data_IF_418934089921
#
_entry.id   IF_418934089921
#
_cell.length_a   1.000
_cell.length_b   1.000
_cell.length_c   1.000
_cell.angle_alpha   90.00
_cell.angle_beta   90.00
_cell.angle_gamma   90.00
#
_symmetry.space_group_name_H-M   'P 1'
#
loop_
_entity.id
_entity.type
_entity.pdbx_description
1 polymer ?
#
# COMPACT_ATOMS: atom_id res chain seq x y z
N UNK A 1 43.10 -32.09 25.01
CA UNK A 1 41.28 -31.87 25.22
C UNK A 1 40.63 -30.04 25.60
N UNK A 2 41.87 -29.44 25.51
CA UNK A 2 41.58 -28.13 26.06
C UNK A 2 41.33 -27.05 24.61
N UNK A 3 41.47 -27.71 23.51
CA UNK A 3 41.44 -26.90 22.58
C UNK A 3 39.62 -27.34 21.81
N UNK A 4 38.62 -27.43 22.13
CA UNK A 4 37.40 -27.41 21.79
C UNK A 4 36.56 -26.13 22.40
N UNK A 5 36.79 -25.46 23.54
CA UNK A 5 36.28 -24.46 24.04
C UNK A 5 35.86 -23.07 23.34
N UNK A 6 36.62 -23.19 21.98
CA UNK A 6 36.96 -21.79 21.11
C UNK A 6 35.55 -21.82 20.12
N UNK A 7 34.73 -23.06 19.84
CA UNK A 7 34.24 -23.11 18.88
C UNK A 7 32.93 -23.35 18.84
N UNK A 8 32.68 -23.20 20.46
CA UNK A 8 31.29 -23.16 20.99
C UNK A 8 30.83 -21.76 20.96
N UNK A 9 31.93 -20.48 21.26
CA UNK A 9 31.78 -19.59 21.36
C UNK A 9 31.28 -18.45 19.89
N UNK A 10 31.12 -19.38 19.40
CA UNK A 10 31.18 -18.35 18.06
C UNK A 10 29.85 -18.95 17.20
N UNK A 11 29.21 -19.44 17.68
CA UNK A 11 28.05 -20.25 16.93
C UNK A 11 26.55 -19.20 18.00
N UNK A 12 27.00 -18.40 18.71
CA UNK A 12 25.98 -17.77 19.58
C UNK A 12 25.69 -16.34 18.90
N UNK A 13 26.46 -15.75 17.74
CA UNK A 13 26.46 -14.50 17.68
C UNK A 13 25.33 -14.06 16.41
N UNK A 14 24.93 -15.16 15.85
CA UNK A 14 24.05 -14.76 14.39
C UNK A 14 22.61 -14.89 14.90
N UNK A 15 21.78 -14.83 16.17
CA UNK A 15 20.73 -14.63 16.58
C UNK A 15 20.22 -13.61 16.85
N UNK A 16 20.89 -12.52 16.46
CA UNK A 16 20.44 -11.20 17.37
C UNK A 16 20.52 -10.10 16.05
N UNK A 17 19.76 -10.63 15.31
CA UNK A 17 19.10 -9.36 14.00
C UNK A 17 17.92 -9.28 13.56
N UNK A 18 17.09 -8.99 14.67
CA UNK A 18 15.83 -8.60 14.00
C UNK A 18 15.03 -7.62 13.48
N UNK A 19 15.91 -6.59 13.11
CA UNK A 19 15.72 -5.46 12.48
C UNK A 19 16.27 -5.24 10.81
N UNK A 20 16.22 -5.98 9.72
CA UNK A 20 16.60 -6.40 8.91
C UNK A 20 15.53 -6.65 8.43
N UNK A 21 14.42 -7.44 8.73
CA UNK A 21 13.34 -8.01 8.06
C UNK A 21 12.33 -7.02 7.86
N UNK A 22 12.23 -5.75 8.49
CA UNK A 22 11.11 -4.94 8.43
C UNK A 22 11.57 -3.72 6.83
N UNK A 23 12.80 -3.94 6.90
CA UNK A 23 13.15 -2.91 5.59
C UNK A 23 13.46 -3.71 4.18
N UNK A 24 13.79 -5.26 4.34
CA UNK A 24 13.95 -5.79 3.37
C UNK A 24 12.12 -6.36 2.85
N UNK A 25 10.80 -6.35 4.22
CA UNK A 25 9.89 -6.30 3.49
C UNK A 25 9.06 -5.01 2.78
N UNK A 26 9.84 -4.17 2.93
CA UNK A 26 9.41 -2.75 2.09
C UNK A 26 10.40 -2.84 1.06
N UNK A 27 11.32 -3.35 0.86
CA UNK A 27 12.26 -3.61 -0.39
C UNK A 27 11.94 -4.92 -1.31
N UNK A 28 10.63 -5.71 -1.18
CA UNK A 28 10.22 -6.99 -1.48
C UNK A 28 8.71 -6.40 -1.69
N UNK A 29 7.86 -5.32 -1.47
CA UNK A 29 6.55 -5.09 -1.45
C UNK A 29 6.44 -4.23 -2.60
N UNK A 30 6.91 -3.72 -3.74
CA UNK A 30 6.10 -3.60 -4.70
C UNK A 30 4.90 -4.56 -4.68
N UNK A 31 3.74 -3.54 -4.62
CA UNK A 31 2.45 -4.26 -4.81
C UNK A 31 2.12 -5.37 -3.40
N UNK A 32 3.11 -5.27 -2.17
CA UNK A 32 2.69 -5.94 -0.90
C UNK A 32 0.87 -5.51 -0.82
N UNK A 33 0.09 -5.66 -0.17
CA UNK A 33 -1.01 -5.41 0.20
C UNK A 33 -1.33 -5.85 1.86
N UNK A 34 -1.15 -4.91 2.91
CA UNK A 34 -1.60 -4.98 4.03
C UNK A 34 -3.15 -4.70 4.52
N UNK A 35 -4.01 -5.52 5.29
CA UNK A 35 -5.08 -4.17 5.36
C UNK A 35 -4.84 -4.14 6.80
N UNK A 36 -5.34 -2.78 7.10
CA UNK A 36 -5.38 -1.71 7.88
C UNK A 36 -6.69 -2.05 8.90
N UNK A 37 -7.29 -2.53 8.61
CA UNK A 37 -8.89 -2.80 9.08
C UNK A 37 -10.12 -3.48 8.40
N UNK A 38 -11.13 -3.23 8.64
CA UNK A 38 -12.22 -3.88 7.71
C UNK A 38 -12.90 -3.08 7.04
N UNK A 39 -11.92 -1.84 6.84
CA UNK A 39 -12.37 -0.45 5.59
C UNK A 39 -11.10 -0.45 4.73
N UNK A 40 -9.78 -0.45 5.20
CA UNK A 40 -8.72 -0.21 4.38
C UNK A 40 -7.51 -0.77 4.02
N UNK A 41 -6.73 -0.93 3.03
CA UNK A 41 -5.70 -1.65 2.73
C UNK A 41 -4.41 -0.88 2.05
N UNK A 42 -3.32 -0.91 3.13
CA UNK A 42 -2.23 -0.31 2.80
C UNK A 42 -1.41 -1.03 1.82
N UNK A 43 -0.76 -0.20 0.57
CA UNK A 43 -0.29 -0.51 -0.45
C UNK A 43 1.59 0.41 -0.09
N UNK A 44 2.65 -0.38 -0.43
CA UNK A 44 3.64 0.51 -1.05
C UNK A 44 4.09 0.37 -2.59
N UNK A 45 3.71 1.50 -3.38
CA UNK A 45 4.00 1.06 -4.78
C UNK A 45 5.82 1.74 -4.85
N UNK A 46 6.76 1.38 -6.39
CA UNK A 46 8.23 1.94 -5.93
C UNK A 46 8.08 2.95 -7.62
N UNK A 47 7.36 4.00 -6.72
CA UNK A 47 6.93 5.06 -8.20
C UNK A 47 7.07 6.18 -7.36
N UNK A 48 7.46 7.32 -7.68
CA UNK A 48 7.04 8.60 -7.43
C UNK A 48 5.54 8.75 -7.33
N UNK A 49 5.38 9.12 -5.98
CA UNK A 49 3.75 9.87 -5.91
C UNK A 49 2.94 10.38 -6.80
N UNK A 50 3.65 11.55 -7.79
CA UNK A 50 2.83 11.86 -8.88
C UNK A 50 2.53 10.49 -9.96
N UNK A 51 3.15 9.80 -10.06
CA UNK A 51 2.78 8.72 -10.65
C UNK A 51 1.91 7.91 -10.42
N UNK A 52 1.81 7.73 -8.85
CA UNK A 52 0.71 6.89 -8.19
C UNK A 52 -0.56 7.52 -8.17
N UNK A 53 -0.70 8.65 -8.06
CA UNK A 53 -1.55 9.51 -8.33
C UNK A 53 -2.02 9.66 -9.60
N UNK A 54 -1.19 9.77 -10.45
CA UNK A 54 -1.63 9.71 -12.05
C UNK A 54 -2.61 8.37 -12.52
N UNK A 55 -1.96 7.28 -11.84
CA UNK A 55 -2.59 6.05 -11.95
C UNK A 55 -3.97 5.56 -11.45
N UNK A 56 -3.78 6.20 -9.91
CA UNK A 56 -5.63 6.18 -9.78
C UNK A 56 -5.96 6.75 -10.04
N UNK A 57 -5.76 7.94 -10.51
CA UNK A 57 -7.17 9.34 -11.58
C UNK A 57 -7.69 8.49 -12.27
N UNK A 58 -6.06 7.61 -13.51
CA UNK A 58 -6.85 7.11 -14.45
C UNK A 58 -7.88 5.78 -14.80
N UNK A 59 -7.56 5.13 -12.99
CA UNK A 59 -8.06 3.72 -13.28
C UNK A 59 -9.35 4.45 -12.91
N UNK A 60 -9.96 5.32 -11.72
CA UNK A 60 -11.13 5.77 -11.55
C UNK A 60 -11.82 6.79 -13.05
N UNK A 61 -11.14 7.25 -13.87
CA UNK A 61 -12.03 7.57 -15.52
C UNK A 61 -12.48 6.71 -15.86
N UNK A 62 -11.59 5.36 -15.74
CA UNK A 62 -11.57 4.55 -16.82
C UNK A 62 -12.83 3.22 -16.42
N UNK A 63 -12.58 3.04 -15.03
CA UNK A 63 -14.47 2.96 -14.48
C UNK A 63 -15.38 3.14 -14.55
N UNK A 64 -15.37 4.82 -15.34
CA UNK A 64 -16.54 4.88 -15.37
C UNK A 64 -17.35 6.03 -14.34
N UNK A 65 -16.56 5.84 -13.18
CA UNK A 65 -17.33 5.80 -11.78
C UNK A 65 -16.97 7.22 -11.29
N UNK A 66 -16.19 8.16 -11.78
CA UNK A 66 -15.79 9.77 -11.67
C UNK A 66 -16.97 10.19 -10.91
N UNK A 67 -18.00 9.73 -10.17
CA UNK A 67 -18.83 10.90 -9.11
C UNK A 67 -17.90 11.64 -8.38
N UNK A 68 -17.75 13.30 -8.82
CA UNK A 68 -16.48 14.01 -7.86
C UNK A 68 -15.60 13.46 -7.58
N UNK A 69 -14.76 13.75 -8.53
CA UNK A 69 -13.25 13.50 -7.80
C UNK A 69 -12.70 15.21 -7.45
N UNK A 70 -12.66 14.80 -5.72
CA UNK A 70 -11.94 15.72 -5.26
C UNK A 70 -10.55 15.22 -5.38
N UNK A 71 -9.88 15.90 -5.84
CA UNK A 71 -8.70 15.76 -5.54
C UNK A 71 -8.14 17.09 -5.18
N UNK A 72 -8.16 16.68 -3.59
CA UNK A 72 -7.82 17.84 -2.70
C UNK A 72 -6.55 17.96 -2.15
N UNK A 73 -5.82 18.48 -2.26
CA UNK A 73 -4.65 19.13 -2.11
C UNK A 73 -3.40 18.81 -2.14
N UNK A 74 -2.46 18.61 -3.85
CA UNK A 74 -1.09 18.33 -3.84
C UNK A 74 -1.17 16.88 -4.22
N UNK A 75 -2.12 16.53 -5.37
CA UNK A 75 -1.55 14.70 -5.56
C UNK A 75 -1.63 13.78 -4.50
N UNK A 76 -2.32 14.21 -3.00
CA UNK A 76 -2.43 13.36 -1.86
C UNK A 76 -3.55 12.86 -1.54
N UNK A 77 -4.47 13.06 -2.32
CA UNK A 77 -5.81 12.33 -2.01
C UNK A 77 -6.53 12.08 -3.21
N UNK A 78 -7.91 10.96 -3.33
CA UNK A 78 -8.42 10.98 -4.14
C UNK A 78 -9.74 10.45 -3.38
N UNK A 79 -10.79 10.79 -3.91
CA UNK A 79 -12.59 10.29 -3.61
C UNK A 79 -12.98 10.43 -4.62
N UNK A 80 -13.35 9.16 -4.74
CA UNK A 80 -14.18 8.77 -5.60
C UNK A 80 -15.37 7.47 -5.73
N UNK A 81 -17.14 7.87 -6.08
CA UNK A 81 -17.49 6.50 -6.05
C UNK A 81 -17.60 4.99 -7.02
N UNK A 82 -17.10 4.46 -6.33
CA UNK A 82 -17.19 3.26 -7.05
C UNK A 82 -18.49 1.72 -6.73
N UNK A 83 -19.19 1.63 -7.25
CA UNK A 83 -20.12 0.37 -7.10
C UNK A 83 -20.83 0.90 -5.87
N UNK A 84 -21.36 1.96 -6.05
CA UNK A 84 -22.45 2.97 -4.43
C UNK A 84 -21.51 2.59 -3.29
N UNK A 85 -20.12 2.44 -3.28
CA UNK A 85 -19.18 3.43 -2.11
C UNK A 85 -18.32 3.69 -2.59
N UNK A 86 -17.92 4.67 -1.47
CA UNK A 86 -16.94 5.73 -0.88
C UNK A 86 -15.65 5.32 -1.04
N UNK A 87 -15.05 5.21 -2.02
CA UNK A 87 -14.10 5.17 -1.91
C UNK A 87 -12.85 6.09 -1.28
N UNK A 88 -11.77 6.29 -1.23
CA UNK A 88 -10.84 7.19 -0.52
C UNK A 88 -9.15 6.59 -1.06
N UNK A 89 -8.34 7.22 -1.51
CA UNK A 89 -7.12 7.19 -1.85
C UNK A 89 -6.18 8.39 -1.14
N UNK A 90 -5.47 7.83 -0.10
CA UNK A 90 -4.05 8.53 0.52
C UNK A 90 -2.69 7.86 0.18
N UNK A 91 -2.50 9.40 -0.46
CA UNK A 91 -0.68 9.01 -1.16
C UNK A 91 0.55 9.56 0.27
N UNK A 92 1.22 8.94 1.00
CA UNK A 92 2.36 9.17 1.50
C UNK A 92 3.21 9.04 1.06
N UNK A 93 4.47 9.94 0.47
CA UNK A 93 5.92 9.80 0.06
C UNK A 93 6.84 9.48 0.96
N UNK A 94 6.68 7.98 0.42
CA UNK A 94 8.14 7.51 1.39
C UNK A 94 9.28 8.22 1.47
N UNK A 95 9.88 8.02 0.04
CA UNK A 95 11.18 7.85 -0.81
C UNK A 95 10.63 8.90 -1.80
N UNK A 96 11.29 9.61 -2.55
CA UNK A 96 11.02 10.13 -4.16
C UNK A 96 10.88 9.28 -4.88
N UNK A 97 11.06 7.75 -4.71
CA UNK A 97 10.59 6.96 -5.67
C UNK A 97 9.82 5.55 -5.36
N UNK A 98 9.35 6.00 -3.71
CA UNK A 98 8.58 4.88 -2.89
C UNK A 98 7.71 5.71 -2.72
N UNK A 99 5.87 5.09 -2.63
CA UNK A 99 4.90 6.18 -2.22
C UNK A 99 3.93 5.04 -1.62
N UNK A 100 3.88 5.38 -0.48
CA UNK A 100 2.52 4.46 0.54
C UNK A 100 0.85 4.88 -0.08
N UNK A 101 0.28 3.58 -0.60
CA UNK A 101 -1.44 3.92 -0.60
C UNK A 101 -1.86 3.50 0.14
N UNK A 102 -2.59 4.44 0.76
CA UNK A 102 -3.61 3.64 1.55
C UNK A 102 -5.02 3.72 0.95
N UNK A 103 -5.67 3.06 0.62
CA UNK A 103 -7.29 2.68 0.00
C UNK A 103 -8.19 2.21 0.66
N UNK A 104 -9.46 2.81 1.13
CA UNK A 104 -10.33 2.82 1.92
C UNK A 104 -11.75 3.20 1.14
N UNK A 105 -12.38 1.76 1.61
CA UNK A 105 -13.46 1.93 0.52
C UNK A 105 -14.97 1.80 1.47
N UNK A 106 -15.63 2.16 1.71
CA UNK A 106 -17.10 1.82 2.51
C UNK A 106 -18.60 2.14 1.77
N UNK A 107 -19.73 1.36 1.92
CA UNK A 107 -20.86 0.93 1.30
C UNK A 107 -21.66 3.09 1.45
N UNK A 108 -21.85 3.30 0.99
CA UNK A 108 -22.57 4.67 0.84
C UNK A 108 -24.21 4.94 1.87
N UNK A 109 -24.62 3.91 1.94
CA UNK A 109 -25.81 2.94 2.22
C UNK A 109 -26.00 3.36 3.75
N UNK A 110 -25.15 2.43 4.38
CA UNK A 110 -24.89 2.64 5.57
C UNK A 110 -23.55 2.73 6.62
N UNK A 111 -22.60 2.89 5.78
CA UNK A 111 -21.14 3.43 6.06
C UNK A 111 -20.15 2.06 6.30
N UNK A 112 -21.19 1.35 5.71
CA UNK A 112 -20.65 -0.61 6.12
C UNK A 112 -19.11 -0.24 5.25
N UNK A 113 -18.11 -1.23 6.36
CA UNK A 113 -16.66 -1.54 5.40
C UNK A 113 -16.92 -2.27 4.38
N UNK A 114 -16.06 -1.93 3.31
CA UNK A 114 -16.01 -2.70 2.41
C UNK A 114 -14.49 -3.35 2.14
N UNK A 115 -13.91 -4.25 2.35
CA UNK A 115 -12.37 -4.75 2.54
C UNK A 115 -12.08 -4.80 0.99
N UNK A 116 -12.98 -5.95 0.87
CA UNK A 116 -13.11 -6.70 -0.49
C UNK A 116 -13.15 -5.45 -1.77
N UNK A 117 -13.52 -4.42 -1.57
CA UNK A 117 -13.39 -3.63 -3.00
C UNK A 117 -12.05 -2.29 -2.49
N UNK A 118 -12.17 -2.55 -1.33
CA UNK A 118 -10.53 -1.89 -1.03
C UNK A 118 -9.19 -2.45 -1.87
N UNK A 119 -9.19 -3.64 -1.63
CA UNK A 119 -8.29 -4.52 -1.99
C UNK A 119 -8.23 -4.48 -3.36
N UNK A 120 -9.54 -4.38 -3.88
CA UNK A 120 -9.65 -4.90 -5.60
C UNK A 120 -9.09 -2.92 -6.34
N UNK A 121 -9.88 -2.49 -5.72
CA UNK A 121 -8.89 -0.97 -6.30
C UNK A 121 -7.65 -0.80 -5.87
N UNK A 122 -7.46 -1.33 -4.97
CA UNK A 122 -5.57 -1.37 -4.76
C UNK A 122 -4.84 -2.05 -5.68
N UNK A 123 -5.55 -3.33 -6.22
CA UNK A 123 -4.69 -4.12 -7.20
C UNK A 123 -4.77 -3.69 -8.40
N UNK A 124 -6.34 -2.63 -8.76
CA UNK A 124 -6.31 -2.42 -10.01
C UNK A 124 -5.39 -1.25 -10.63
N UNK A 125 -4.89 -0.51 -9.04
CA UNK A 125 -4.08 0.64 -9.42
C UNK A 125 -2.64 0.47 -9.78
N UNK A 126 -2.43 -0.76 -8.55
CA UNK A 126 -1.15 -1.51 -8.75
C UNK A 126 -0.94 -2.04 -10.18
N UNK A 127 -1.85 -2.78 -10.54
CA UNK A 127 -1.65 -3.26 -11.98
C UNK A 127 -1.16 -2.15 -12.95
N UNK A 128 -1.81 -1.02 -13.12
CA UNK A 128 -1.62 0.08 -14.03
C UNK A 128 -0.15 0.49 -13.90
N UNK A 129 0.29 0.38 -12.75
CA UNK A 129 1.84 0.69 -12.39
C UNK A 129 2.56 -0.37 -13.00
N UNK A 130 2.67 -1.40 -12.75
CA UNK A 130 3.72 -2.21 -13.02
C UNK A 130 3.59 -2.31 -14.86
N UNK A 131 2.70 -1.82 -15.68
CA UNK A 131 2.93 -1.88 -16.93
C UNK A 131 3.73 -0.86 -17.60
#
# INVERSE_FOLDING_TARGET
>A
MKKLLPAVLLSALVATMPSCVLAAGVALGAGAMYSLGEDSVQTYVEVPMTDAFAAAQAEFRDSGELGLLEAANKESFIRATVEDNEVEVFFHRITDNTTEMVVKARKWADMAPNLELAERVSDRITYRLER
#
